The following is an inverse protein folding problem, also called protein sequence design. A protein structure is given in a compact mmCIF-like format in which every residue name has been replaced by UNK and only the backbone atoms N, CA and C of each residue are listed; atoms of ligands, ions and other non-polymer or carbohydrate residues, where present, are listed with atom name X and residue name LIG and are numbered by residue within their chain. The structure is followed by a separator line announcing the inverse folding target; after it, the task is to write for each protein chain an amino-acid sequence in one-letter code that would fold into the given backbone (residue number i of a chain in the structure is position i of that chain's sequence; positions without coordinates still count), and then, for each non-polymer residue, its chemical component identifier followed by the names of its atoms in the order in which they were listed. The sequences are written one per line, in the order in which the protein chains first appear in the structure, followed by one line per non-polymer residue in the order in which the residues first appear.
data_IF_642329302626
#
_entry.id   IF_642329302626
#
_cell.length_a   1.000
_cell.length_b   1.000
_cell.length_c   1.000
_cell.angle_alpha   90.00
_cell.angle_beta   90.00
_cell.angle_gamma   90.00
#
_symmetry.space_group_name_H-M   'P 1'
#
loop_
_entity.id
_entity.type
_entity.pdbx_description
1 polymer ?
#
# COMPACT_ATOMS: atom_id res chain seq x y z
N UNK A 1 30.86 23.61 -20.69
CA UNK A 1 29.01 23.95 -20.70
C UNK A 1 28.92 23.00 -22.05
N UNK A 2 28.99 23.46 -23.36
CA UNK A 2 28.58 22.79 -24.36
C UNK A 2 28.57 21.42 -24.72
N UNK A 3 29.09 20.87 -24.50
CA UNK A 3 29.57 19.21 -24.42
C UNK A 3 28.50 19.00 -23.43
N UNK A 4 28.12 19.54 -22.23
CA UNK A 4 26.95 19.10 -21.16
C UNK A 4 25.61 19.18 -21.51
N UNK A 5 25.31 20.11 -22.28
CA UNK A 5 23.83 20.83 -22.76
C UNK A 5 23.80 19.91 -24.11
N UNK A 6 24.52 19.38 -24.56
CA UNK A 6 24.49 18.22 -26.06
C UNK A 6 24.06 16.58 -25.32
N UNK A 7 24.54 16.49 -24.54
CA UNK A 7 24.89 15.08 -23.47
C UNK A 7 23.09 15.28 -22.81
N UNK A 8 22.98 16.19 -22.13
CA UNK A 8 21.50 16.20 -21.46
C UNK A 8 20.48 17.10 -22.63
N UNK A 9 20.27 17.28 -23.44
CA UNK A 9 19.37 17.30 -24.86
C UNK A 9 19.37 15.86 -25.84
N UNK A 10 20.34 14.82 -25.50
CA UNK A 10 20.14 13.57 -26.13
C UNK A 10 19.67 12.75 -25.40
N UNK A 11 19.53 13.13 -24.04
CA UNK A 11 19.17 12.29 -23.20
C UNK A 11 18.20 12.36 -22.81
N UNK A 12 17.06 13.99 -22.83
CA UNK A 12 16.01 14.53 -23.16
C UNK A 12 15.37 13.39 -24.42
N UNK A 13 15.50 13.72 -25.42
CA UNK A 13 15.80 13.17 -26.67
C UNK A 13 15.26 11.75 -26.93
N UNK A 14 16.35 10.79 -26.34
CA UNK A 14 15.80 9.66 -25.52
C UNK A 14 15.16 9.20 -24.53
N UNK A 15 14.82 9.83 -23.59
CA UNK A 15 14.20 9.78 -23.24
C UNK A 15 12.35 10.00 -23.49
N UNK A 16 12.35 11.26 -24.38
CA UNK A 16 10.98 11.45 -25.45
C UNK A 16 10.84 10.66 -25.89
N UNK A 17 11.71 9.91 -27.03
CA UNK A 17 11.62 8.69 -27.79
C UNK A 17 11.35 7.20 -27.25
N UNK A 18 11.79 7.02 -25.99
CA UNK A 18 10.93 6.03 -25.35
C UNK A 18 10.07 6.39 -24.29
N UNK A 19 9.16 7.50 -24.54
CA UNK A 19 7.64 7.71 -23.90
C UNK A 19 6.77 7.76 -25.26
N UNK A 20 7.22 7.51 -26.25
CA UNK A 20 6.53 7.27 -27.54
C UNK A 20 6.29 5.31 -27.79
N UNK A 21 6.85 4.92 -27.25
CA UNK A 21 6.57 3.04 -27.39
C UNK A 21 5.97 2.53 -26.11
N UNK A 22 6.09 3.49 -25.15
CA UNK A 22 4.86 2.79 -23.71
C UNK A 22 3.30 2.98 -24.44
N UNK A 23 2.74 3.15 -25.03
CA UNK A 23 1.59 3.41 -25.47
C UNK A 23 0.43 2.05 -25.25
N UNK A 24 0.52 1.49 -24.83
CA UNK A 24 -0.13 -0.13 -25.18
C UNK A 24 -0.95 -0.46 -23.61
N UNK A 25 -0.34 -0.08 -22.31
CA UNK A 25 -1.00 -0.53 -21.29
C UNK A 25 -1.29 0.60 -20.20
N UNK A 26 -2.49 0.62 -19.95
CA UNK A 26 -3.59 1.41 -19.14
C UNK A 26 -2.58 1.72 -17.63
N UNK A 27 -1.84 0.56 -17.30
CA UNK A 27 -1.14 0.35 -16.08
C UNK A 27 0.22 0.85 -16.05
N UNK A 28 0.46 1.44 -16.88
CA UNK A 28 2.03 2.13 -16.48
C UNK A 28 2.32 3.45 -16.26
N UNK A 29 1.36 4.00 -15.17
CA UNK A 29 1.63 5.16 -14.76
C UNK A 29 3.19 5.46 -14.47
N UNK A 30 3.76 6.80 -15.06
CA UNK A 30 5.43 7.52 -14.22
C UNK A 30 4.95 8.36 -13.21
N UNK A 31 5.44 8.41 -12.21
CA UNK A 31 4.97 9.15 -11.54
C UNK A 31 6.14 10.33 -11.21
N UNK A 32 6.47 11.91 -11.15
CA UNK A 32 7.14 12.29 -11.27
C UNK A 32 7.02 13.05 -10.05
N UNK A 33 7.81 13.61 -9.39
CA UNK A 33 7.39 14.09 -7.91
C UNK A 33 8.90 14.94 -8.09
N UNK A 34 8.67 16.14 -7.59
CA UNK A 34 9.43 17.97 -7.78
C UNK A 34 9.46 18.53 -5.88
N UNK A 35 10.06 18.43 -5.57
CA UNK A 35 9.86 18.82 -3.90
C UNK A 35 11.30 19.74 -3.48
N UNK A 36 11.14 20.32 -2.19
CA UNK A 36 12.30 20.57 -1.81
C UNK A 36 13.21 19.65 -0.90
N UNK A 37 14.17 19.09 -0.33
CA UNK A 37 14.65 18.84 0.61
C UNK A 37 15.53 19.02 1.77
N UNK A 38 15.14 18.25 2.80
CA UNK A 38 15.47 18.31 4.07
C UNK A 38 16.62 17.50 4.60
N UNK A 39 17.60 18.02 5.11
CA UNK A 39 18.70 16.78 6.05
C UNK A 39 18.77 17.09 7.52
N UNK A 40 18.52 16.14 7.97
CA UNK A 40 19.30 16.15 9.45
C UNK A 40 20.04 14.89 9.45
N UNK A 41 21.20 15.26 10.13
CA UNK A 41 22.62 14.48 10.05
C UNK A 41 22.75 14.52 12.30
N UNK A 42 21.91 15.03 13.15
CA UNK A 42 21.81 15.05 14.18
C UNK A 42 21.37 13.70 15.02
N UNK A 43 20.02 13.42 13.87
CA UNK A 43 18.66 12.30 14.70
C UNK A 43 19.49 10.88 14.80
N UNK A 44 20.54 10.26 13.55
CA UNK A 44 20.58 9.03 13.61
C UNK A 44 22.03 9.02 14.32
N UNK A 45 22.59 10.20 14.48
CA UNK A 45 24.14 9.92 15.38
C UNK A 45 24.01 10.03 16.94
N UNK A 46 22.83 10.83 17.27
CA UNK A 46 22.79 11.02 19.20
C UNK A 46 21.98 9.96 19.21
N UNK A 47 20.92 8.98 18.38
CA UNK A 47 20.34 7.50 19.31
C UNK A 47 19.14 8.52 19.60
N UNK A 48 18.48 9.75 19.77
CA UNK A 48 17.29 10.65 20.80
C UNK A 48 16.23 11.14 19.56
N UNK A 49 14.75 10.37 19.84
CA UNK A 49 14.16 10.18 18.96
C UNK A 49 14.05 12.01 18.72
N UNK A 50 14.17 12.75 20.04
CA UNK A 50 13.39 14.44 20.04
C UNK A 50 14.71 14.81 18.71
N UNK A 51 15.81 14.83 18.89
CA UNK A 51 16.33 15.50 17.56
C UNK A 51 15.87 14.93 16.55
N UNK A 52 15.29 14.12 16.08
CA UNK A 52 14.16 13.71 14.65
C UNK A 52 13.81 15.22 14.71
N UNK A 53 12.41 15.41 15.56
CA UNK A 53 11.70 16.24 15.85
C UNK A 53 11.99 17.71 15.80
N UNK A 54 12.98 17.87 16.53
CA UNK A 54 13.55 19.22 16.22
C UNK A 54 14.22 19.94 15.20
N UNK A 55 13.26 21.28 15.15
CA UNK A 55 13.40 22.08 13.86
C UNK A 55 14.69 22.63 13.32
N UNK A 56 15.73 22.82 14.62
CA UNK A 56 16.94 23.30 14.24
C UNK A 56 17.88 22.56 13.69
N UNK A 57 17.61 20.65 13.98
CA UNK A 57 18.79 19.93 13.44
C UNK A 57 18.32 19.91 11.68
N UNK A 58 17.08 20.21 11.32
CA UNK A 58 17.06 20.22 9.85
C UNK A 58 17.92 21.47 9.42
N UNK A 59 18.03 21.30 7.65
CA UNK A 59 19.13 21.99 7.23
C UNK A 59 17.95 22.24 6.19
N UNK A 60 17.55 23.21 5.38
CA UNK A 60 16.69 23.59 4.51
C UNK A 60 17.68 23.89 3.09
N UNK A 61 16.74 23.37 1.97
CA UNK A 61 17.23 23.86 0.83
C UNK A 61 16.13 24.58 -0.20
N UNK A 62 16.56 25.77 -0.21
CA UNK A 62 15.23 26.95 -0.55
C UNK A 62 14.82 26.24 -2.28
N UNK A 63 14.17 25.70 -2.73
CA UNK A 63 13.76 25.37 -3.80
C UNK A 63 13.50 23.77 -4.29
N UNK A 64 12.91 23.96 -5.80
CA UNK A 64 12.60 22.49 -6.23
C UNK A 64 14.24 21.63 -6.37
N UNK A 65 14.67 20.98 -4.83
CA UNK A 65 15.70 20.75 -5.00
C UNK A 65 16.14 18.95 -5.35
N UNK A 66 14.79 17.92 -5.34
CA UNK A 66 14.71 16.79 -5.17
C UNK A 66 13.80 16.87 -6.49
N UNK A 67 13.94 15.90 -7.21
CA UNK A 67 13.71 15.00 -8.63
C UNK A 67 13.38 13.56 -8.08
N UNK A 68 12.12 13.02 -7.91
CA UNK A 68 11.71 11.57 -8.24
C UNK A 68 11.21 11.12 -9.10
N UNK A 69 11.63 10.21 -9.67
CA UNK A 69 10.95 9.66 -11.08
C UNK A 69 10.69 8.26 -10.93
N UNK A 70 9.39 7.72 -10.76
CA UNK A 70 8.85 6.51 -10.40
C UNK A 70 8.42 6.00 -11.99
N UNK A 71 8.87 4.81 -12.16
CA UNK A 71 8.54 3.42 -13.27
C UNK A 71 7.17 2.58 -12.17
N UNK A 72 6.23 2.71 -12.41
CA UNK A 72 5.49 1.32 -12.15
C UNK A 72 5.73 -0.10 -13.06
N UNK A 73 5.79 -0.97 -12.53
CA UNK A 73 6.22 -2.57 -13.08
C UNK A 73 4.72 -2.95 -12.71
N UNK A 74 4.21 -2.57 -12.13
CA UNK A 74 2.31 -3.12 -11.57
C UNK A 74 2.26 -2.35 -10.56
N UNK A 75 0.66 -2.57 -10.24
CA UNK A 75 0.53 -1.86 -9.07
C UNK A 75 1.15 -1.73 -7.73
N UNK A 76 1.77 -2.77 -7.24
CA UNK A 76 2.25 -2.91 -6.19
C UNK A 76 4.22 -2.48 -6.19
N UNK A 77 4.23 -2.74 -7.47
CA UNK A 77 6.23 -2.34 -7.32
C UNK A 77 6.45 -1.33 -8.40
N UNK A 78 7.16 -0.47 -8.22
CA UNK A 78 7.36 0.65 -8.95
C UNK A 78 9.26 0.53 -8.92
N UNK A 79 10.12 1.33 -9.89
CA UNK A 79 11.64 1.31 -10.05
C UNK A 79 11.40 3.00 -9.78
N UNK A 80 12.14 3.80 -8.84
CA UNK A 80 11.69 5.19 -8.74
C UNK A 80 13.55 5.71 -8.57
N UNK A 81 14.13 6.58 -9.30
CA UNK A 81 15.13 7.71 -9.51
C UNK A 81 14.98 8.57 -8.99
N UNK A 82 15.70 8.88 -8.24
CA UNK A 82 15.86 10.01 -7.18
C UNK A 82 17.04 10.35 -7.55
N UNK A 83 16.98 12.00 -7.85
CA UNK A 83 17.99 13.17 -8.05
C UNK A 83 17.98 14.33 -7.08
N UNK A 84 19.00 14.51 -6.14
CA UNK A 84 18.99 15.66 -5.24
C UNK A 84 20.25 16.56 -5.06
N UNK A 85 19.92 17.78 -5.35
CA UNK A 85 20.60 19.03 -5.69
C UNK A 85 20.26 20.09 -5.21
N UNK A 86 21.56 20.30 -3.73
CA UNK A 86 21.62 21.55 -3.10
C UNK A 86 23.10 22.13 -2.15
N UNK A 87 22.80 22.39 -1.02
CA UNK A 87 23.94 22.76 -0.05
C UNK A 87 24.03 22.46 0.89
N UNK A 88 24.53 21.46 1.52
CA UNK A 88 24.85 21.03 2.97
C UNK A 88 25.73 21.16 3.80
N UNK A 89 25.01 21.55 4.68
CA UNK A 89 26.68 21.99 6.00
C UNK A 89 26.73 21.29 6.75
N UNK A 90 27.10 20.37 6.99
CA UNK A 90 27.50 19.43 8.76
C UNK A 90 27.96 19.91 9.36
N UNK A 91 27.18 19.69 10.89
CA UNK A 91 27.65 20.58 12.22
C UNK A 91 29.42 20.11 12.84
N UNK A 92 29.60 21.01 12.69
CA UNK A 92 31.12 21.55 12.65
C UNK A 92 31.84 21.78 12.04
N UNK A 93 31.55 22.00 10.89
CA UNK A 93 32.02 22.48 9.48
C UNK A 93 32.92 21.48 8.77
N UNK A 94 32.88 20.51 9.03
CA UNK A 94 34.07 19.27 8.40
C UNK A 94 33.30 19.14 6.72
N UNK A 95 32.72 19.17 6.88
CA UNK A 95 31.81 18.42 5.38
C UNK A 95 30.91 19.50 4.96
N UNK A 96 30.56 20.84 4.75
CA UNK A 96 30.05 22.01 4.00
C UNK A 96 30.42 22.38 2.67
N UNK A 97 29.31 21.94 1.65
CA UNK A 97 29.00 22.68 0.20
C UNK A 97 28.45 22.29 -0.94
N UNK A 98 28.53 22.20 -2.18
CA UNK A 98 28.10 21.63 -2.96
C UNK A 98 27.40 20.36 -2.79
N UNK A 99 26.05 20.20 -2.53
CA UNK A 99 25.53 18.47 -2.61
C UNK A 99 24.90 18.38 -3.47
N UNK A 100 25.25 17.04 -4.23
CA UNK A 100 24.22 15.90 -5.10
C UNK A 100 24.29 14.81 -5.02
N UNK A 101 22.85 13.99 -4.89
CA UNK A 101 22.99 12.53 -4.21
C UNK A 101 21.92 12.24 -5.76
N UNK A 102 22.28 11.01 -6.42
CA UNK A 102 21.45 9.85 -7.43
C UNK A 102 21.25 8.99 -6.50
N UNK A 103 20.49 8.19 -6.25
CA UNK A 103 19.27 6.68 -6.54
C UNK A 103 18.82 5.95 -6.97
N UNK A 104 19.20 4.83 -7.17
CA UNK A 104 17.86 3.98 -7.63
C UNK A 104 17.28 3.02 -6.49
N UNK A 105 16.07 3.01 -6.64
CA UNK A 105 15.57 2.59 -5.69
C UNK A 105 13.89 1.55 -6.12
N UNK A 106 13.45 0.50 -4.98
CA UNK A 106 12.51 -0.40 -5.34
C UNK A 106 11.28 0.28 -4.56
N UNK A 107 9.82 0.91 -5.15
CA UNK A 107 8.94 1.46 -4.69
C UNK A 107 7.98 0.27 -4.13
N UNK A 108 7.49 0.27 -3.21
CA UNK A 108 6.37 -1.00 -2.74
C UNK A 108 5.14 0.04 -2.51
N UNK A 109 4.28 0.04 -3.16
CA UNK A 109 2.64 1.00 -3.09
C UNK A 109 1.84 0.03 -2.48
N UNK A 110 1.11 0.77 -1.38
CA UNK A 110 0.35 0.32 -0.79
C UNK A 110 -1.27 0.43 -1.50
N UNK A 111 -1.61 1.23 -2.25
CA UNK A 111 -2.75 1.16 -3.29
C UNK A 111 -2.40 0.54 -4.17
N UNK A 112 -2.82 -0.79 -4.43
CA UNK A 112 -2.22 -1.94 -5.31
C UNK A 112 -3.54 -3.03 -5.17
N UNK A 113 -4.66 -2.85 -4.86
CA UNK A 113 -6.29 -3.08 -4.82
C UNK A 113 -6.19 -4.31 -3.65
N UNK A 114 -4.72 -4.62 -3.17
CA UNK A 114 -5.42 -5.66 -2.12
C UNK A 114 -5.10 -4.81 -0.68
N UNK A 115 -4.33 -3.85 -0.69
CA UNK A 115 -4.67 -3.47 0.90
C UNK A 115 -5.43 -1.73 0.56
N UNK A 116 -4.54 -1.12 -0.16
CA UNK A 116 -5.53 -0.27 -0.63
C UNK A 116 -6.13 -0.01 -2.27
N UNK A 117 -7.77 0.35 -2.44
CA UNK A 117 -7.98 0.54 -3.80
C UNK A 117 -6.92 1.46 -4.84
N UNK A 118 -6.47 1.14 -5.93
CA UNK A 118 -5.42 1.20 -7.01
C UNK A 118 -5.10 2.66 -7.07
N UNK A 119 -6.56 3.49 -7.16
CA UNK A 119 -6.55 5.03 -7.43
C UNK A 119 -7.08 5.84 -6.05
N UNK A 120 -7.09 5.18 -4.87
CA UNK A 120 -6.96 5.93 -3.53
C UNK A 120 -6.32 7.29 -3.35
N UNK A 121 -7.06 7.95 -2.51
CA UNK A 121 -6.56 9.64 -2.78
C UNK A 121 -5.03 9.59 -2.07
N UNK A 122 -5.32 8.79 -1.10
CA UNK A 122 -4.04 8.35 -0.40
C UNK A 122 -3.04 6.87 -0.52
N UNK A 123 -1.71 7.65 -1.26
CA UNK A 123 -0.69 6.08 -1.33
C UNK A 123 -0.05 6.60 -0.91
N UNK A 124 0.22 5.49 0.23
CA UNK A 124 1.30 5.21 1.23
C UNK A 124 2.23 3.86 0.65
N UNK A 125 3.38 4.47 0.42
CA UNK A 125 4.52 3.41 -0.10
C UNK A 125 5.96 3.50 1.07
N UNK A 126 6.50 2.43 0.68
CA UNK A 126 7.95 2.40 0.91
C UNK A 126 9.17 2.39 0.04
N UNK A 127 9.77 2.58 0.30
CA UNK A 127 11.59 2.93 -0.60
C UNK A 127 12.49 1.90 0.03
N UNK A 128 13.01 1.13 -0.60
CA UNK A 128 14.66 0.90 -0.35
C UNK A 128 15.51 0.68 -1.93
N UNK A 129 16.32 1.31 -1.39
CA UNK A 129 17.37 1.70 -2.78
C UNK A 129 18.79 1.88 -2.36
N UNK A 130 19.81 2.10 -3.33
CA UNK A 130 21.22 2.53 -2.94
C UNK A 130 21.37 3.54 -3.84
N UNK A 131 22.66 4.38 -3.94
CA UNK A 131 23.46 5.34 -4.96
C UNK A 131 24.56 5.76 -4.32
N UNK A 132 24.70 6.60 -5.13
CA UNK A 132 25.67 7.69 -4.51
C UNK A 132 25.63 8.84 -4.22
N UNK A 133 26.01 9.89 -3.17
CA UNK A 133 26.36 11.24 -3.27
C UNK A 133 27.74 11.58 -3.19
N UNK A 134 27.96 13.34 -3.00
CA UNK A 134 29.02 13.70 -3.31
C UNK A 134 28.63 15.11 -2.52
N UNK A 135 29.44 15.60 -1.82
CA UNK A 135 29.48 16.98 -1.22
C UNK A 135 30.98 16.92 -1.28
N UNK A 136 31.19 18.72 -1.89
CA UNK A 136 32.31 19.16 -2.25
C UNK A 136 32.87 18.14 -3.37
N UNK A 137 34.50 17.50 -2.97
CA UNK A 137 34.58 16.70 -3.40
C UNK A 137 34.62 15.28 -2.90
N UNK A 138 34.35 14.76 -1.99
CA UNK A 138 33.91 14.01 -1.77
C UNK A 138 32.87 12.73 -2.00
N UNK A 139 33.10 11.75 -2.61
CA UNK A 139 32.33 10.87 -3.11
C UNK A 139 31.93 9.61 -2.23
N UNK A 140 30.50 9.03 -1.99
CA UNK A 140 30.69 7.75 -1.07
C UNK A 140 29.38 7.30 -1.49
N UNK A 141 29.50 5.81 -1.51
CA UNK A 141 27.84 5.07 -1.49
C UNK A 141 26.85 5.55 -0.43
N UNK A 142 25.43 5.51 -1.16
CA UNK A 142 24.58 5.57 -0.39
C UNK A 142 23.62 4.46 -0.10
N UNK A 143 23.23 3.63 0.82
CA UNK A 143 22.07 2.73 0.92
C UNK A 143 20.64 3.51 1.84
N UNK A 144 19.60 3.32 0.70
CA UNK A 144 18.66 3.86 1.41
C UNK A 144 17.23 3.50 1.36
N UNK A 145 17.28 3.81 2.56
CA UNK A 145 15.84 3.07 3.48
C UNK A 145 14.31 3.99 3.24
N UNK A 146 13.42 4.01 2.98
CA UNK A 146 11.95 5.08 3.25
C UNK A 146 10.85 4.39 3.47
N UNK A 147 10.05 5.80 4.09
CA UNK A 147 8.36 6.11 3.67
C UNK A 147 7.75 7.25 3.32
N UNK A 148 6.80 6.95 2.62
CA UNK A 148 6.05 8.33 1.81
C UNK A 148 4.79 8.18 1.65
N UNK A 149 4.17 9.11 1.30
CA UNK A 149 2.69 8.88 0.78
C UNK A 149 2.43 10.08 -0.30
N UNK A 150 2.27 9.90 -1.68
CA UNK A 150 1.53 10.53 -2.57
C UNK A 150 -0.19 10.91 -1.95
N UNK A 151 -0.28 12.06 -1.68
CA UNK A 151 -1.99 12.32 -1.59
C UNK A 151 -2.73 13.22 -3.32
N UNK A 152 -3.32 12.66 -3.53
CA UNK A 152 -3.80 12.82 -5.00
C UNK A 152 -4.89 13.78 -4.77
N UNK A 153 -4.59 14.75 -5.24
CA UNK A 153 -6.07 15.30 -5.39
C UNK A 153 -7.15 15.48 -6.58
N UNK A 154 -6.00 14.99 -7.53
CA UNK A 154 -6.92 14.69 -8.85
C UNK A 154 -6.27 13.08 -9.71
N UNK A 155 -6.20 12.42 -10.36
CA UNK A 155 -6.01 11.50 -10.91
C UNK A 155 -4.60 11.38 -11.17
N UNK A 156 -4.13 12.81 -12.05
CA UNK A 156 -3.02 13.31 -12.35
C UNK A 156 -2.31 13.96 -11.50
N UNK A 157 -2.64 14.72 -10.55
CA UNK A 157 -1.81 15.77 -9.22
C UNK A 157 -1.75 15.18 -8.04
N UNK A 158 -1.28 15.33 -7.65
CA UNK A 158 -1.21 15.57 -5.80
C UNK A 158 -0.03 16.34 -5.53
N UNK A 159 0.04 15.70 -4.01
CA UNK A 159 1.67 16.22 -2.90
C UNK A 159 2.25 15.15 -2.68
N UNK A 160 3.54 14.77 -2.96
CA UNK A 160 4.41 13.95 -2.08
C UNK A 160 4.90 14.21 -0.58
N UNK A 161 4.99 13.26 0.53
CA UNK A 161 5.89 13.56 1.18
C UNK A 161 6.50 12.17 1.81
N UNK A 162 7.63 12.41 1.46
CA UNK A 162 8.58 11.14 1.70
C UNK A 162 10.06 11.67 2.26
N UNK A 163 9.72 10.92 3.55
CA UNK A 163 11.41 10.44 4.16
C UNK A 163 11.98 9.24 4.49
N UNK A 164 13.32 9.10 4.78
CA UNK A 164 14.17 8.15 4.24
C UNK A 164 15.40 8.19 4.79
N UNK A 165 15.86 7.14 5.45
CA UNK A 165 17.31 7.27 6.51
C UNK A 165 18.30 6.50 5.15
N UNK A 166 19.57 7.43 5.32
CA UNK A 166 20.37 7.08 4.67
C UNK A 166 21.54 6.57 5.47
N UNK A 167 22.27 5.62 4.72
CA UNK A 167 23.02 5.13 5.51
C UNK A 167 24.52 5.07 4.61
N UNK A 168 25.67 5.43 5.02
CA UNK A 168 26.75 6.01 4.12
C UNK A 168 28.18 5.33 4.62
N UNK A 169 29.26 5.11 3.87
CA UNK A 169 30.30 4.76 4.49
C UNK A 169 30.76 6.27 5.41
N UNK A 170 30.17 7.38 5.61
CA UNK A 170 30.93 8.56 6.23
C UNK A 170 29.86 8.92 7.26
N UNK A 171 28.82 9.30 7.24
CA UNK A 171 27.90 9.45 8.56
C UNK A 171 26.46 9.02 7.63
N UNK A 172 25.29 9.02 8.63
CA UNK A 172 24.30 8.77 8.65
C UNK A 172 23.12 9.59 8.44
N UNK A 173 22.48 10.01 7.67
CA UNK A 173 21.44 11.25 7.51
C UNK A 173 20.08 10.44 7.66
N UNK A 174 19.48 11.69 8.03
CA UNK A 174 17.77 11.68 7.43
C UNK A 174 17.22 12.29 6.12
N UNK A 175 16.63 12.25 5.61
CA UNK A 175 16.16 13.02 4.10
C UNK A 175 14.60 12.90 4.36
N UNK A 176 14.03 14.41 4.04
CA UNK A 176 12.75 14.24 3.71
C UNK A 176 12.43 15.39 2.64
N UNK A 177 11.40 14.81 2.24
CA UNK A 177 11.21 15.70 0.90
C UNK A 177 9.51 16.03 1.00
N UNK A 178 9.07 17.25 0.61
CA UNK A 178 7.74 17.61 0.71
C UNK A 178 7.43 18.38 -0.34
N UNK A 179 6.42 18.18 -1.78
CA UNK A 179 6.24 18.65 -2.74
C UNK A 179 5.04 18.40 -3.61
N UNK A 180 5.48 18.30 -5.02
CA UNK A 180 4.04 18.34 -5.88
C UNK A 180 4.24 16.90 -6.64
N UNK A 181 3.53 16.27 -6.93
CA UNK A 181 3.69 15.04 -8.17
C UNK A 181 2.53 14.69 -9.11
N UNK A 182 2.91 14.18 -10.17
CA UNK A 182 2.74 14.10 -11.50
C UNK A 182 2.71 12.98 -12.14
N UNK A 183 1.11 12.05 -12.02
CA UNK A 183 1.06 11.12 -12.75
C UNK A 183 1.43 11.19 -14.42
N UNK A 184 1.94 10.96 -15.25
CA UNK A 184 2.11 10.84 -16.41
C UNK A 184 2.25 9.52 -17.27
N UNK A 185 1.39 9.49 -18.03
CA UNK A 185 1.58 8.58 -19.26
C UNK A 185 0.32 7.53 -18.89
N UNK A 186 -0.96 7.69 -18.42
CA UNK A 186 -2.20 7.86 -17.94
C UNK A 186 -2.90 8.45 -19.15
N UNK A 187 -3.34 7.75 -19.98
CA UNK A 187 -4.10 8.33 -21.30
C UNK A 187 -5.70 8.61 -20.29
N UNK A 188 -5.79 10.01 -19.99
CA UNK A 188 -6.57 10.23 -19.07
C UNK A 188 -8.23 9.75 -19.09
N UNK A 189 -8.44 8.57 -19.40
CA UNK A 189 -9.87 7.69 -18.88
C UNK A 189 -9.95 8.70 -17.36
N UNK A 190 -11.11 9.51 -17.81
CA UNK A 190 -11.81 10.46 -16.29
C UNK A 190 -12.15 8.94 -15.60
N UNK A 191 -11.30 8.53 -14.49
CA UNK A 191 -11.58 7.87 -13.55
C UNK A 191 -13.22 8.05 -12.74
N UNK A 192 -14.35 7.48 -13.31
CA UNK A 192 -15.36 7.77 -12.40
C UNK A 192 -15.05 6.96 -11.31
N UNK A 193 -15.85 7.33 -9.82
CA UNK A 193 -15.95 6.63 -8.57
C UNK A 193 -17.45 7.23 -8.66
N UNK A 194 -18.82 6.26 -8.33
CA UNK A 194 -19.99 7.24 -8.52
C UNK A 194 -20.50 7.15 -7.15
N UNK A 195 -20.67 6.09 -6.59
CA UNK A 195 -20.80 5.91 -4.95
C UNK A 195 -19.69 6.65 -4.14
N UNK A 196 -18.66 6.90 -4.88
CA UNK A 196 -17.43 6.88 -3.56
C UNK A 196 -16.75 6.04 -2.68
N UNK A 197 -16.46 4.74 -3.08
CA UNK A 197 -15.46 3.89 -2.10
C UNK A 197 -14.60 3.71 -2.44
N UNK A 198 -13.75 4.54 -3.27
CA UNK A 198 -12.27 4.98 -3.65
C UNK A 198 -12.05 3.83 -4.74
N UNK A 199 -12.85 2.65 -5.21
CA UNK A 199 -12.85 2.19 -6.04
C UNK A 199 -13.42 2.76 -7.35
N UNK A 200 -12.92 2.70 -8.70
CA UNK A 200 -13.36 3.35 -9.43
C UNK A 200 -13.87 2.10 -10.14
N UNK A 201 -15.32 2.65 -10.84
CA UNK A 201 -16.34 2.07 -11.39
C UNK A 201 -16.45 0.97 -12.35
N UNK A 202 -14.87 1.01 -13.21
CA UNK A 202 -14.22 0.13 -13.98
C UNK A 202 -13.75 -1.39 -13.36
N UNK A 203 -13.11 -1.13 -12.26
CA UNK A 203 -12.69 -2.08 -11.04
C UNK A 203 -13.69 -2.79 -10.24
N UNK A 204 -14.85 -1.82 -10.01
CA UNK A 204 -15.87 -1.91 -8.86
C UNK A 204 -16.90 -2.92 -9.71
N UNK A 205 -17.22 -4.15 -8.67
CA UNK A 205 -18.39 -4.80 -8.83
C UNK A 205 -19.79 -4.47 -8.61
N UNK A 206 -19.82 -2.97 -7.94
CA UNK A 206 -20.91 -2.77 -7.61
C UNK A 206 -21.03 -1.19 -7.34
N UNK A 207 -20.60 -0.94 -9.12
CA UNK A 207 -20.29 0.98 -9.10
C UNK A 207 -21.59 1.86 -8.63
N UNK A 208 -22.50 1.63 -7.51
CA UNK A 208 -23.92 2.85 -7.46
C UNK A 208 -23.79 2.28 -5.85
N UNK A 209 -23.11 1.17 -5.39
CA UNK A 209 -23.29 0.88 -3.95
C UNK A 209 -22.02 0.78 -3.15
N UNK A 210 -21.60 1.40 -2.29
CA UNK A 210 -20.01 1.75 -1.60
C UNK A 210 -19.87 -0.08 -1.24
N UNK A 211 -18.77 0.10 -1.10
CA UNK A 211 -18.36 -1.54 -0.47
C UNK A 211 -16.81 -1.19 0.09
N UNK A 212 -16.06 -2.29 -0.09
CA UNK A 212 -14.42 -2.08 0.74
C UNK A 212 -13.65 -3.23 -1.17
N UNK A 213 -12.60 -2.28 -0.74
CA UNK A 213 -11.49 -3.37 -0.98
C UNK A 213 -12.09 -4.78 -1.05
N UNK A 214 -11.69 -5.13 0.13
CA UNK A 214 -12.07 -6.97 0.36
C UNK A 214 -13.16 -7.70 -0.77
N UNK A 215 -14.20 -7.02 -0.83
CA UNK A 215 -15.70 -7.53 -1.76
C UNK A 215 -15.60 -6.44 -3.02
N UNK A 216 -14.30 -6.16 -3.50
CA UNK A 216 -14.15 -5.78 -4.79
C UNK A 216 -15.01 -4.48 -5.27
N UNK A 217 -15.47 -3.41 -3.79
CA UNK A 217 -16.74 -2.37 -4.00
C UNK A 217 -17.72 -2.60 -3.58
N UNK A 218 -18.37 -3.92 -3.46
CA UNK A 218 -19.71 -4.18 -3.03
C UNK A 218 -19.91 -3.97 -1.61
N UNK A 219 -21.29 -3.85 -1.17
CA UNK A 219 -21.60 -3.34 0.24
C UNK A 219 -21.48 -5.46 1.11
N UNK A 220 -20.87 -5.08 2.02
CA UNK A 220 -20.34 -6.02 3.36
C UNK A 220 -21.48 -5.65 4.37
N UNK A 221 -22.46 -6.27 5.46
CA UNK A 221 -23.20 -5.68 6.11
C UNK A 221 -22.92 -6.44 7.21
N UNK A 222 -22.26 -7.59 7.60
CA UNK A 222 -21.85 -8.60 8.54
C UNK A 222 -20.05 -8.42 8.90
N UNK A 223 -19.37 -7.70 7.65
CA UNK A 223 -18.03 -7.64 7.82
C UNK A 223 -17.28 -8.85 7.52
N UNK A 224 -17.81 -9.76 6.83
CA UNK A 224 -17.12 -10.93 6.89
C UNK A 224 -16.44 -11.23 5.80
N UNK A 225 -16.10 -10.02 5.04
CA UNK A 225 -15.37 -9.77 3.72
C UNK A 225 -15.80 -10.56 2.47
N UNK A 226 -17.16 -11.26 2.59
CA UNK A 226 -18.08 -12.09 1.67
C UNK A 226 -19.00 -10.47 1.41
N UNK A 227 -19.29 -10.44 -0.16
CA UNK A 227 -20.45 -9.60 -0.26
C UNK A 227 -21.41 -9.68 -0.53
N UNK A 228 -22.45 -9.04 0.45
CA UNK A 228 -24.20 -9.45 0.33
C UNK A 228 -24.64 -9.80 -0.88
N UNK A 229 -24.36 -9.87 -1.92
CA UNK A 229 -25.11 -10.54 -2.88
C UNK A 229 -24.59 -12.12 -3.07
N UNK A 230 -23.09 -12.33 -2.68
CA UNK A 230 -22.24 -13.78 -2.85
C UNK A 230 -22.88 -14.35 -1.48
N UNK A 231 -22.95 -13.86 0.00
CA UNK A 231 -23.44 -14.06 1.18
C UNK A 231 -25.09 -14.90 1.22
N UNK A 232 -24.79 -16.36 1.80
CA UNK A 232 -26.04 -16.79 2.19
C UNK A 232 -26.76 -16.23 3.31
N UNK A 233 -25.77 -15.75 4.38
CA UNK A 233 -26.23 -15.20 5.65
C UNK A 233 -26.11 -13.71 5.99
N UNK A 234 -25.64 -12.67 4.98
CA UNK A 234 -25.69 -11.43 4.38
C UNK A 234 -25.75 -10.58 6.20
N UNK A 235 -26.40 -11.07 7.08
CA UNK A 235 -26.58 -10.27 8.27
C UNK A 235 -26.22 -11.25 9.50
N UNK A 236 -25.23 -11.95 9.76
CA UNK A 236 -24.40 -12.47 10.82
C UNK A 236 -22.95 -13.25 9.72
N UNK A 237 -22.03 -12.75 10.45
CA UNK A 237 -21.01 -13.11 9.75
C UNK A 237 -20.40 -14.74 9.88
N UNK A 238 -20.08 -15.48 8.49
CA UNK A 238 -19.68 -16.85 8.66
C UNK A 238 -18.50 -17.09 8.17
N UNK A 239 -18.43 -18.51 7.58
CA UNK A 239 -16.75 -18.39 7.05
C UNK A 239 -17.04 -18.71 5.48
N UNK A 240 -16.11 -18.44 4.60
CA UNK A 240 -15.90 -18.65 3.39
C UNK A 240 -16.49 -20.08 2.87
N UNK A 241 -16.38 -21.19 3.76
CA UNK A 241 -16.31 -22.32 3.14
C UNK A 241 -17.89 -22.73 2.92
N UNK A 242 -18.29 -21.67 3.92
CA UNK A 242 -20.07 -22.06 4.24
C UNK A 242 -20.84 -20.83 3.25
N UNK A 243 -20.35 -20.24 2.80
CA UNK A 243 -20.68 -18.97 2.04
C UNK A 243 -21.65 -17.66 2.96
N UNK A 244 -20.72 -17.67 4.00
CA UNK A 244 -20.61 -16.33 4.81
C UNK A 244 -21.78 -16.63 6.06
N UNK A 245 -22.10 -17.94 6.10
CA UNK A 245 -22.96 -18.39 6.94
C UNK A 245 -22.38 -18.88 8.32
N UNK A 246 -22.67 -19.05 9.78
CA UNK A 246 -21.88 -19.45 10.56
C UNK A 246 -22.35 -20.99 10.57
N UNK A 247 -21.38 -21.71 11.38
CA UNK A 247 -21.51 -22.80 12.17
C UNK A 247 -21.02 -23.20 13.74
N UNK A 248 -21.82 -22.48 14.75
CA UNK A 248 -21.53 -22.43 16.03
C UNK A 248 -21.03 -23.57 16.63
N UNK A 249 -21.37 -24.71 16.51
CA UNK A 249 -21.02 -25.85 17.10
C UNK A 249 -19.74 -26.47 16.13
N UNK A 250 -19.62 -26.20 14.85
CA UNK A 250 -18.41 -27.12 14.40
C UNK A 250 -18.45 -28.26 13.59
N UNK A 251 -19.76 -28.77 13.96
CA UNK A 251 -20.14 -30.28 13.28
C UNK A 251 -20.33 -29.90 12.20
N UNK A 252 -20.09 -28.97 10.87
CA UNK A 252 -20.09 -28.71 9.77
C UNK A 252 -21.63 -28.26 9.07
N UNK A 253 -22.46 -28.62 9.47
CA UNK A 253 -23.56 -28.02 8.99
C UNK A 253 -23.69 -26.45 9.58
N UNK A 254 -23.95 -25.86 8.51
CA UNK A 254 -24.73 -24.37 9.36
C UNK A 254 -25.77 -24.11 10.05
N UNK A 255 -25.90 -22.97 11.04
CA UNK A 255 -27.00 -22.21 11.73
C UNK A 255 -28.12 -22.68 11.22
N UNK A 256 -28.22 -22.18 10.15
CA UNK A 256 -29.57 -22.31 9.24
C UNK A 256 -30.45 -23.60 8.94
N UNK A 257 -29.27 -24.62 8.72
CA UNK A 257 -29.74 -26.02 8.41
C UNK A 257 -29.53 -26.67 9.61
N UNK A 258 -28.97 -26.33 10.80
CA UNK A 258 -28.93 -27.54 12.26
C UNK A 258 -29.86 -27.26 13.18
N UNK A 259 -30.50 -28.16 13.37
CA UNK A 259 -31.84 -28.68 14.23
C UNK A 259 -31.47 -28.37 15.72
N UNK A 260 -30.02 -28.28 16.12
CA UNK A 260 -29.68 -28.06 17.54
C UNK A 260 -28.20 -26.81 17.39
N UNK A 261 -28.26 -25.75 16.71
CA UNK A 261 -26.81 -25.16 16.50
C UNK A 261 -25.80 -24.51 17.16
N UNK A 262 -26.17 -25.41 18.88
CA UNK A 262 -24.99 -24.99 19.70
C UNK A 262 -24.38 -26.20 20.21
N UNK A 263 -24.94 -27.52 19.52
CA UNK A 263 -24.42 -28.96 20.40
C UNK A 263 -24.39 -29.96 19.35
N UNK A 264 -22.70 -30.50 18.82
CA UNK A 264 -22.37 -30.66 17.60
C UNK A 264 -23.47 -32.05 17.59
N UNK A 265 -23.54 -32.30 16.25
CA UNK A 265 -23.95 -33.80 15.97
C UNK A 265 -23.92 -34.20 14.75
N UNK A 266 -24.36 -34.80 14.16
CA UNK A 266 -24.63 -35.70 12.71
C UNK A 266 -25.43 -35.29 11.73
N UNK A 267 -24.66 -35.35 10.61
CA UNK A 267 -26.12 -34.99 9.18
C UNK A 267 -27.00 -35.68 9.30
N UNK A 268 -27.05 -37.01 9.52
CA UNK A 268 -28.03 -38.03 10.22
C UNK A 268 -29.33 -37.40 10.58
N UNK A 269 -29.15 -36.61 11.68
CA UNK A 269 -29.85 -36.16 12.72
C UNK A 269 -30.19 -34.57 12.78
N UNK A 270 -29.44 -34.39 11.45
CA UNK A 270 -29.26 -32.82 11.15
C UNK A 270 -28.58 -31.58 12.26
N UNK A 271 -27.66 -32.16 12.77
CA UNK A 271 -26.96 -31.32 13.58
C UNK A 271 -27.43 -31.43 14.92
N UNK A 272 -28.32 -32.64 15.26
CA UNK A 272 -28.28 -32.54 16.56
C UNK A 272 -27.93 -34.24 17.30
N UNK A 273 -27.07 -34.40 18.89
CA UNK A 273 -26.29 -35.45 18.68
C UNK A 273 -27.39 -36.33 19.39
N UNK A 274 -26.59 -37.26 19.39
CA UNK A 274 -27.21 -38.97 19.72
C UNK A 274 -26.38 -39.45 20.84
N UNK A 275 -26.04 -39.09 21.89
CA UNK A 275 -25.17 -39.13 22.89
C UNK A 275 -25.08 -40.86 23.20
N UNK A 276 -25.64 -41.55 23.24
CA UNK A 276 -25.41 -43.23 23.39
C UNK A 276 -25.69 -43.43 22.35
N UNK A 277 -25.93 -43.42 20.63
CA UNK A 277 -25.89 -43.94 19.94
C UNK A 277 -27.03 -44.83 19.87
N UNK A 278 -28.45 -44.36 19.91
CA UNK A 278 -30.04 -45.66 19.91
C UNK A 278 -30.52 -45.46 18.73
N UNK A 279 -30.43 -44.28 18.34
CA UNK A 279 -31.09 -43.29 16.92
C UNK A 279 -31.83 -42.49 16.83
N UNK A 280 -32.15 -42.31 18.79
CA UNK A 280 -33.13 -41.53 19.21
C UNK A 280 -31.82 -40.05 19.48
N UNK A 281 -32.40 -38.73 18.58
CA UNK A 281 -31.94 -37.76 19.14
C UNK A 281 -32.30 -37.03 20.91
N UNK A 282 -30.77 -36.51 21.50
CA UNK A 282 -30.86 -36.55 22.60
C UNK A 282 -32.38 -35.63 23.28
N UNK A 283 -33.17 -34.60 22.13
CA UNK A 283 -33.86 -33.77 22.60
C UNK A 283 -35.44 -34.40 22.61
N UNK A 284 -35.27 -35.36 21.72
CA UNK A 284 -36.35 -36.73 21.89
C UNK A 284 -36.49 -37.37 22.67
N UNK A 285 -35.18 -38.06 23.59
CA UNK A 285 -34.62 -38.76 24.59
C UNK A 285 -35.01 -38.53 25.74
N UNK A 286 -35.96 -39.24 26.45
CA UNK A 286 -36.09 -39.61 27.73
C UNK A 286 -35.15 -39.60 28.65
N UNK A 287 -34.14 -40.45 28.04
CA UNK A 287 -33.02 -41.26 28.63
C UNK A 287 -31.72 -40.73 27.88
N UNK A 288 -31.33 -39.43 27.72
CA UNK A 288 -30.18 -39.42 26.57
C UNK A 288 -28.73 -39.89 26.86
N UNK A 289 -28.58 -40.56 28.09
CA UNK A 289 -27.18 -41.33 28.15
C UNK A 289 -27.37 -42.67 28.22
N UNK A 290 -28.19 -43.34 27.94
CA UNK A 290 -28.86 -44.99 28.92
C UNK A 290 -29.23 -45.16 27.09
N UNK A 291 -28.28 -46.17 26.62
CA UNK A 291 -28.93 -46.47 25.21
C UNK A 291 -29.93 -47.23 25.56
N UNK A 292 -31.23 -47.04 24.35
CA UNK A 292 -32.27 -47.57 24.71
C UNK A 292 -31.98 -49.14 23.62
N UNK A 293 -33.30 -49.66 24.07
CA UNK A 293 -33.33 -51.06 23.11
C UNK A 293 -34.41 -50.62 21.50
N UNK A 294 -33.44 -50.67 20.54
CA UNK A 294 -34.03 -50.52 19.25
C UNK A 294 -35.27 -51.10 19.11
N UNK A 295 -36.41 -50.77 18.79
CA UNK A 295 -37.84 -51.15 18.47
C UNK A 295 -37.19 -51.74 16.74
#
# INVERSE_FOLDING_TARGET
MKKITKIFLTLCFLCSATLTQAQEEPKNPWVISVSPFFTNFKAPNTGNVSDYFGGDNWQNNIGPTHLGVTKFLNPSLGLMFNGYLGKLDYPGGRLSGAYWQTDLSVLYSMANGYILPTYSAVEPYFLLGGGAARINDLTYGVFKGGAGFHFWFTPGFGLNAQTSYNTTDVYNFWESAIGLSFRIGSKGERVVDKDGDGIVDKLDKCPEEAGTAATNGCPDADGDAIANADDTCPDVAGKPEFKGCPDTDSDGIVDKDDECPTAAGTAQFKGCPDTDGDGIVDKSDTCPNEKGTAA
#
